data_IF_096814949392
#
_entry.id   IF_096814949392
#
_cell.length_a   1.000
_cell.length_b   1.000
_cell.length_c   1.000
_cell.angle_alpha   90.00
_cell.angle_beta   90.00
_cell.angle_gamma   90.00
#
_symmetry.space_group_name_H-M   'P 1'
#
loop_
_entity.id
_entity.type
_entity.pdbx_description
1 polymer ?
#
# COMPACT_ATOMS: atom_id res chain seq x y z
N UNK A 1 -1.40 -5.30 -11.73
CA UNK A 1 -1.54 -4.05 -11.05
C UNK A 1 -2.91 -3.99 -10.03
N UNK A 2 -2.83 -3.88 -8.96
CA UNK A 2 -3.83 -3.99 -7.92
C UNK A 2 -3.59 -2.28 -7.40
N UNK A 3 -4.97 -1.75 -6.99
CA UNK A 3 -4.75 -0.83 -5.65
C UNK A 3 -5.11 -1.75 -4.53
N UNK A 4 -4.73 -1.83 -3.87
CA UNK A 4 -4.42 -1.87 -2.13
C UNK A 4 -4.57 -0.97 -0.95
N UNK A 5 -5.65 -0.65 -0.76
CA UNK A 5 -5.89 0.23 0.33
C UNK A 5 -5.88 -0.48 1.65
N UNK A 6 -5.01 0.18 2.66
CA UNK A 6 -5.62 0.16 4.04
C UNK A 6 -6.79 0.93 4.50
N UNK A 7 -6.68 1.38 5.68
CA UNK A 7 -7.27 1.80 6.93
C UNK A 7 -7.18 3.18 7.68
N UNK A 8 -7.58 3.50 8.84
CA UNK A 8 -6.95 4.35 9.89
C UNK A 8 -5.93 3.71 11.07
N UNK A 9 -6.27 2.40 10.74
CA UNK A 9 -5.29 1.60 12.18
C UNK A 9 -3.95 1.49 11.53
N UNK A 10 -3.13 0.31 12.00
CA UNK A 10 -1.91 0.14 11.94
C UNK A 10 -2.37 -1.24 10.67
N UNK A 11 -1.77 -1.54 9.22
CA UNK A 11 -2.67 -2.70 8.53
C UNK A 11 -0.76 -2.99 7.82
N UNK A 12 -1.23 -4.40 7.34
CA UNK A 12 -0.40 -4.68 6.60
C UNK A 12 -0.94 -5.27 5.43
N UNK A 13 -0.38 -4.89 4.74
CA UNK A 13 -0.99 -4.99 2.92
C UNK A 13 -0.09 -5.95 2.24
N UNK A 14 -0.44 -6.62 1.50
CA UNK A 14 0.60 -7.78 0.46
C UNK A 14 -0.08 -7.14 -0.73
N UNK A 15 0.79 -6.71 -1.74
CA UNK A 15 0.99 -6.50 -3.28
C UNK A 15 0.94 -8.26 -4.13
N UNK A 16 1.29 -8.03 -5.24
CA UNK A 16 1.36 -9.56 -6.26
C UNK A 16 2.64 -9.20 -6.56
N UNK A 17 2.81 -9.92 -7.84
CA UNK A 17 4.06 -10.05 -8.82
C UNK A 17 3.92 -8.88 -9.85
N UNK A 18 3.15 -8.04 -9.77
CA UNK A 18 3.32 -7.26 -10.91
C UNK A 18 3.31 -5.59 -10.28
N UNK A 19 3.50 -4.61 -10.47
CA UNK A 19 3.31 -3.46 -9.97
C UNK A 19 1.93 -2.78 -9.76
N UNK A 20 1.76 -2.25 -8.45
CA UNK A 20 1.29 -1.97 -7.74
C UNK A 20 1.29 -0.84 -7.04
N UNK A 21 0.15 -0.12 -6.49
CA UNK A 21 -0.04 1.03 -6.02
C UNK A 21 -0.58 0.70 -4.21
N UNK A 22 0.00 1.37 -3.80
CA UNK A 22 -0.60 1.00 -2.45
C UNK A 22 -1.02 2.31 -1.36
N UNK A 23 -2.05 2.73 -1.02
CA UNK A 23 -2.56 3.24 0.10
C UNK A 23 -2.49 3.31 1.62
N UNK A 24 -1.69 3.51 2.37
CA UNK A 24 -1.54 2.69 3.64
C UNK A 24 -3.04 3.19 4.31
N UNK A 25 -2.74 4.38 4.23
CA UNK A 25 -4.00 5.00 5.34
C UNK A 25 -3.48 6.00 6.62
N UNK A 26 -4.14 6.24 7.78
CA UNK A 26 -3.53 6.66 8.86
C UNK A 26 -2.66 5.25 9.48
N UNK A 27 -2.11 5.52 10.34
CA UNK A 27 -1.33 4.34 10.88
C UNK A 27 -0.23 4.04 11.12
N UNK A 28 0.66 3.17 11.16
CA UNK A 28 1.97 2.54 11.16
C UNK A 28 1.82 1.67 10.26
N UNK A 29 2.04 1.50 8.82
CA UNK A 29 1.46 0.65 8.01
C UNK A 29 2.72 -0.28 7.99
N UNK A 30 2.95 -1.87 7.11
CA UNK A 30 3.57 -2.85 6.62
C UNK A 30 3.23 -2.61 5.23
N UNK A 31 3.88 -2.55 4.71
CA UNK A 31 3.31 -2.81 3.04
C UNK A 31 4.54 -3.60 2.59
N UNK A 32 4.36 -4.67 1.95
CA UNK A 32 5.04 -5.63 1.20
C UNK A 32 4.90 -5.37 -0.35
N UNK A 33 5.21 -4.79 -1.07
CA UNK A 33 5.22 -4.71 -2.45
C UNK A 33 5.34 -6.06 -3.88
N UNK A 34 6.13 -7.30 -3.25
CA UNK A 34 6.38 -8.28 -3.48
C UNK A 34 7.06 -7.88 -5.20
N UNK A 35 6.73 -8.33 -6.27
CA UNK A 35 7.56 -8.55 -7.20
C UNK A 35 7.08 -7.26 -7.99
N UNK A 36 8.23 -6.37 -9.01
CA UNK A 36 7.33 -5.09 -9.83
C UNK A 36 8.00 -3.89 -9.53
N UNK A 37 7.75 -2.83 -9.85
CA UNK A 37 7.52 -1.47 -9.36
C UNK A 37 6.75 -1.08 -8.92
N UNK A 38 6.18 -1.07 -7.74
CA UNK A 38 4.81 -0.15 -7.11
C UNK A 38 5.42 0.96 -6.26
N UNK A 39 4.57 1.48 -6.08
CA UNK A 39 4.21 2.51 -5.61
C UNK A 39 3.39 3.19 -3.95
N UNK A 40 3.73 3.62 -3.33
CA UNK A 40 3.47 3.99 -1.61
C UNK A 40 2.70 5.04 -1.89
N UNK A 41 1.52 5.68 -2.43
CA UNK A 41 0.78 6.56 -2.83
C UNK A 41 0.81 7.37 -1.04
N UNK A 42 0.72 8.56 -0.55
CA UNK A 42 0.83 8.89 0.41
C UNK A 42 0.25 10.42 0.12
N UNK A 43 -0.22 10.83 -0.84
CA UNK A 43 -1.21 12.14 -1.16
C UNK A 43 -2.83 12.18 -0.50
N UNK A 44 -3.01 10.97 -0.26
CA UNK A 44 -4.24 10.95 0.17
C UNK A 44 -4.35 10.57 2.22
N UNK A 45 -3.27 10.92 2.23
CA UNK A 45 -3.00 11.19 3.81
C UNK A 45 -3.25 12.70 4.43
N UNK A 46 -4.58 12.61 5.31
CA UNK A 46 -4.80 14.14 5.29
C UNK A 46 -5.04 13.79 7.04
#
# INVERSE_FOLDING_TARGET
MATIQGTNGNDFLLGTSANDTFIGGAGNDTLNGGAGIDIADYSQLG
#
